data_IF_939457896805
#
_entry.id   IF_939457896805
#
_cell.length_a   1.000
_cell.length_b   1.000
_cell.length_c   1.000
_cell.angle_alpha   90.00
_cell.angle_beta   90.00
_cell.angle_gamma   90.00
#
_symmetry.space_group_name_H-M   'P 1'
#
loop_
_entity.id
_entity.type
_entity.pdbx_description
1 polymer ?
#
# COMPACT_ATOMS: atom_id res chain seq x y z
N UNK A 1 -6.12 -0.68 -38.38
CA UNK A 1 -7.57 -0.58 -37.34
C UNK A 1 -7.65 -1.81 -36.68
N UNK A 2 -6.83 -2.17 -35.42
CA UNK A 2 -7.31 -2.73 -34.60
C UNK A 2 -7.95 -2.66 -33.25
N UNK A 3 -9.13 -2.85 -33.53
CA UNK A 3 -9.89 -2.23 -32.41
C UNK A 3 -9.94 -3.29 -30.81
N UNK A 4 -8.84 -3.59 -30.86
CA UNK A 4 -8.79 -4.10 -29.34
C UNK A 4 -9.96 -3.73 -28.41
N UNK A 5 -10.97 -4.30 -28.29
CA UNK A 5 -12.18 -4.43 -27.25
C UNK A 5 -11.80 -4.88 -25.90
N UNK A 6 -11.46 -4.17 -25.10
CA UNK A 6 -11.35 -4.07 -23.49
C UNK A 6 -12.92 -4.31 -22.80
N UNK A 7 -12.67 -5.66 -23.14
CA UNK A 7 -13.95 -6.80 -21.99
C UNK A 7 -13.41 -6.42 -20.38
N UNK A 8 -14.15 -5.90 -19.55
CA UNK A 8 -13.67 -5.65 -17.88
C UNK A 8 -13.19 -7.00 -17.77
N UNK A 9 -12.13 -6.61 -17.05
CA UNK A 9 -11.51 -8.28 -16.21
C UNK A 9 -12.76 -8.71 -15.77
N UNK A 10 -13.74 -8.21 -15.22
CA UNK A 10 -14.87 -8.97 -14.55
C UNK A 10 -15.58 -9.74 -15.45
N UNK A 11 -15.94 -9.16 -16.52
CA UNK A 11 -16.74 -10.44 -17.57
C UNK A 11 -15.77 -11.58 -18.36
N UNK A 12 -14.66 -11.51 -18.54
CA UNK A 12 -13.69 -12.28 -18.33
C UNK A 12 -13.37 -13.75 -17.33
N UNK A 13 -13.47 -13.28 -16.34
CA UNK A 13 -13.61 -13.96 -15.05
C UNK A 13 -15.11 -14.63 -15.10
N UNK A 14 -16.07 -14.06 -15.29
CA UNK A 14 -17.22 -14.61 -15.04
C UNK A 14 -17.44 -16.01 -16.00
N UNK A 15 -16.81 -15.47 -17.59
CA UNK A 15 -16.72 -16.26 -18.29
C UNK A 15 -16.10 -17.96 -18.30
N UNK A 16 -14.64 -16.92 -17.51
CA UNK A 16 -14.02 -18.40 -16.82
C UNK A 16 -14.48 -19.36 -15.63
N UNK A 17 -14.84 -18.41 -15.08
CA UNK A 17 -15.30 -19.11 -13.79
C UNK A 17 -17.23 -20.29 -14.11
N UNK A 18 -17.92 -19.64 -15.19
CA UNK A 18 -18.93 -20.44 -15.95
C UNK A 18 -18.48 -21.12 -16.65
N UNK A 19 -17.30 -21.57 -17.28
CA UNK A 19 -16.68 -22.77 -17.92
C UNK A 19 -15.99 -23.85 -17.29
N UNK A 20 -15.35 -23.16 -15.96
CA UNK A 20 -15.41 -24.22 -14.94
C UNK A 20 -16.10 -24.57 -14.02
N UNK A 21 -17.19 -24.07 -13.85
CA UNK A 21 -18.36 -24.60 -13.31
C UNK A 21 -19.05 -25.44 -14.46
N UNK A 22 -18.99 -25.19 -15.66
CA UNK A 22 -19.44 -26.46 -16.75
C UNK A 22 -18.50 -27.73 -16.82
N UNK A 23 -17.16 -27.91 -16.50
CA UNK A 23 -16.50 -28.79 -16.80
C UNK A 23 -16.57 -29.63 -15.45
N UNK A 24 -16.45 -29.51 -14.08
CA UNK A 24 -17.02 -29.63 -13.16
C UNK A 24 -18.29 -30.80 -13.00
N UNK A 25 -19.15 -30.56 -13.73
CA UNK A 25 -20.40 -31.03 -14.23
C UNK A 25 -20.03 -32.36 -15.27
N UNK A 26 -18.76 -32.44 -15.91
CA UNK A 26 -18.96 -33.65 -16.62
C UNK A 26 -17.74 -34.86 -15.82
N UNK A 27 -17.46 -34.52 -14.68
CA UNK A 27 -16.24 -35.13 -13.77
C UNK A 27 -17.43 -35.67 -12.62
N UNK A 28 -18.43 -36.70 -12.72
CA UNK A 28 -19.28 -37.18 -11.99
C UNK A 28 -20.46 -38.45 -12.30
N UNK A 29 -19.41 -39.16 -12.71
CA UNK A 29 -20.01 -40.20 -13.51
C UNK A 29 -21.08 -41.18 -12.25
N UNK A 30 -22.12 -41.03 -11.72
CA UNK A 30 -23.22 -41.34 -11.61
C UNK A 30 -24.34 -40.38 -11.63
N UNK A 31 -25.30 -40.96 -12.33
CA UNK A 31 -26.54 -40.27 -13.37
C UNK A 31 -27.62 -41.08 -12.70
N UNK A 32 -28.32 -40.47 -11.38
CA UNK A 32 -29.68 -41.11 -10.79
C UNK A 32 -30.36 -40.93 -11.80
N UNK A 33 -31.80 -41.95 -12.03
CA UNK A 33 -32.74 -41.59 -12.69
C UNK A 33 -33.47 -39.92 -13.11
N UNK A 34 -33.02 -38.89 -14.01
CA UNK A 34 -34.05 -37.99 -14.01
C UNK A 34 -35.58 -38.55 -14.19
N UNK A 35 -35.64 -38.14 -13.22
CA UNK A 35 -37.76 -38.28 -12.90
C UNK A 35 -38.04 -36.88 -13.63
N UNK A 36 -38.64 -36.83 -14.76
CA UNK A 36 -39.18 -35.74 -15.48
C UNK A 36 -40.24 -35.47 -14.75
N UNK A 37 -40.40 -34.25 -14.02
CA UNK A 37 -41.29 -33.97 -13.30
C UNK A 37 -42.70 -33.15 -14.28
N UNK A 38 -43.97 -33.61 -13.88
CA UNK A 38 -44.40 -33.34 -15.08
C UNK A 38 -46.01 -32.35 -14.59
N UNK A 39 -45.56 -32.19 -13.37
CA UNK A 39 -46.61 -30.79 -12.27
C UNK A 39 -46.06 -30.13 -11.67
N UNK A 40 -46.78 -28.70 -11.49
CA UNK A 40 -45.88 -28.13 -10.18
C UNK A 40 -46.38 -28.96 -8.49
N UNK A 41 -47.24 -29.45 -8.57
CA UNK A 41 -47.32 -30.39 -7.25
C UNK A 41 -46.53 -31.12 -6.88
N UNK A 42 -46.34 -32.05 -7.97
CA UNK A 42 -44.62 -33.33 -8.05
C UNK A 42 -43.90 -32.83 -7.67
N UNK A 43 -43.33 -31.24 -7.79
CA UNK A 43 -42.37 -30.22 -7.66
C UNK A 43 -41.73 -30.04 -6.29
N UNK A 44 -43.12 -29.66 -5.65
CA UNK A 44 -43.25 -29.04 -4.42
C UNK A 44 -42.96 -30.56 -3.81
N UNK A 45 -43.65 -31.51 -3.74
CA UNK A 45 -43.53 -32.66 -3.03
C UNK A 45 -41.81 -33.41 -3.03
N UNK A 46 -41.44 -33.43 -4.42
CA UNK A 46 -40.08 -33.65 -4.72
C UNK A 46 -39.03 -32.74 -3.73
N UNK A 47 -39.49 -31.37 -3.46
CA UNK A 47 -38.77 -30.57 -2.73
C UNK A 47 -38.68 -30.65 -1.13
N UNK A 48 -39.84 -30.76 -1.29
CA UNK A 48 -40.32 -31.21 0.18
C UNK A 48 -39.91 -32.35 0.57
N UNK A 49 -39.07 -33.45 -0.10
CA UNK A 49 -39.08 -34.61 0.12
C UNK A 49 -37.26 -34.58 0.03
N UNK A 50 -36.79 -33.67 -0.72
CA UNK A 50 -35.13 -33.12 -1.00
C UNK A 50 -34.55 -32.93 0.29
N UNK A 51 -35.56 -31.33 0.86
CA UNK A 51 -35.31 -30.89 2.28
C UNK A 51 -35.35 -31.58 3.50
N UNK A 52 -36.42 -32.57 3.51
CA UNK A 52 -36.17 -33.35 4.81
C UNK A 52 -34.85 -34.58 4.54
N UNK A 53 -34.63 -34.96 3.52
CA UNK A 53 -33.05 -35.46 3.71
C UNK A 53 -32.18 -34.64 4.09
N UNK A 54 -31.74 -33.13 3.59
CA UNK A 54 -30.84 -32.06 3.82
C UNK A 54 -30.83 -31.73 5.44
N UNK A 55 -32.65 -31.83 6.21
CA UNK A 55 -32.31 -31.33 7.32
C UNK A 55 -31.88 -33.12 8.15
N UNK A 56 -32.32 -34.38 7.39
CA UNK A 56 -31.83 -35.35 8.34
C UNK A 56 -30.34 -36.09 8.53
N UNK A 57 -29.46 -35.62 7.05
CA UNK A 57 -28.24 -35.47 7.11
C UNK A 57 -27.32 -34.06 7.91
N UNK A 58 -27.99 -33.26 8.17
CA UNK A 58 -27.58 -31.84 8.93
C UNK A 58 -27.42 -32.78 10.34
N UNK A 59 -28.47 -33.24 11.05
CA UNK A 59 -28.56 -33.76 12.23
C UNK A 59 -27.69 -35.14 12.74
N UNK A 60 -27.65 -35.90 11.83
CA UNK A 60 -26.69 -37.32 11.31
C UNK A 60 -25.19 -36.92 11.48
N UNK A 61 -24.54 -35.46 10.68
CA UNK A 61 -23.67 -35.65 10.38
C UNK A 61 -22.67 -34.96 10.81
N UNK A 62 -21.18 -34.84 11.98
CA UNK A 62 -20.81 -33.81 12.41
C UNK A 62 -19.45 -33.37 11.05
N UNK A 63 -18.64 -34.29 10.36
CA UNK A 63 -17.56 -34.63 9.90
C UNK A 63 -17.83 -33.48 8.11
N UNK A 64 -18.98 -33.37 7.94
CA UNK A 64 -19.44 -32.76 6.32
C UNK A 64 -20.45 -31.72 6.63
N UNK A 65 -20.33 -31.28 7.58
CA UNK A 65 -21.46 -30.14 7.61
C UNK A 65 -21.66 -29.06 6.77
N UNK A 66 -20.33 -28.33 6.75
CA UNK A 66 -20.02 -27.22 6.10
C UNK A 66 -20.10 -27.19 4.40
N UNK A 67 -19.92 -28.19 3.77
CA UNK A 67 -20.44 -28.73 2.49
C UNK A 67 -21.81 -29.08 2.38
N UNK A 68 -22.57 -29.61 3.33
CA UNK A 68 -23.70 -29.65 3.46
C UNK A 68 -24.54 -28.14 3.33
N UNK A 69 -24.04 -27.36 4.32
CA UNK A 69 -24.42 -26.17 3.88
C UNK A 69 -23.94 -25.04 3.44
N UNK A 70 -22.95 -25.75 2.03
CA UNK A 70 -22.83 -24.86 0.93
C UNK A 70 -23.86 -25.57 0.02
N UNK A 71 -24.13 -26.70 -0.05
CA UNK A 71 -25.30 -27.34 -0.98
C UNK A 71 -26.56 -27.33 -0.97
N UNK A 72 -26.88 -26.82 0.12
CA UNK A 72 -28.35 -26.65 0.84
C UNK A 72 -28.66 -25.59 0.06
N UNK A 73 -28.26 -24.80 0.48
CA UNK A 73 -28.53 -22.87 0.00
C UNK A 73 -28.60 -23.26 -1.85
N UNK A 74 -27.62 -23.38 -2.38
CA UNK A 74 -27.27 -23.61 -3.82
C UNK A 74 -28.38 -24.39 -4.28
N UNK A 75 -28.98 -25.55 -3.76
CA UNK A 75 -30.29 -26.45 -4.34
C UNK A 75 -31.52 -25.28 -4.62
N UNK A 76 -31.92 -24.69 -3.17
CA UNK A 76 -33.12 -23.71 -3.32
C UNK A 76 -32.73 -22.46 -3.67
N UNK A 77 -31.84 -22.41 -4.36
CA UNK A 77 -31.61 -21.12 -5.35
C UNK A 77 -31.99 -21.53 -6.54
N UNK A 78 -31.08 -22.60 -7.17
CA UNK A 78 -31.54 -23.33 -8.25
C UNK A 78 -32.89 -23.32 -8.53
N UNK A 79 -33.66 -23.63 -7.48
CA UNK A 79 -35.12 -23.76 -7.41
C UNK A 79 -36.28 -22.40 -7.32
N UNK A 80 -35.30 -20.99 -7.18
CA UNK A 80 -35.79 -19.77 -7.08
C UNK A 80 -36.41 -19.79 -6.01
N UNK A 81 -36.45 -20.49 -4.59
CA UNK A 81 -36.77 -20.07 -3.07
C UNK A 81 -35.90 -19.44 -2.46
N UNK A 82 -35.57 -17.91 -2.75
CA UNK A 82 -35.16 -16.75 -2.25
C UNK A 82 -35.21 -17.02 -0.51
N UNK A 83 -36.28 -16.51 -0.06
CA UNK A 83 -36.80 -16.76 1.28
C UNK A 83 -36.28 -17.91 2.10
N UNK A 84 -36.42 -18.82 1.31
CA UNK A 84 -35.55 -20.10 2.32
C UNK A 84 -34.25 -20.42 2.24
N UNK A 85 -33.73 -19.88 1.13
CA UNK A 85 -32.42 -19.93 1.33
C UNK A 85 -31.78 -19.15 2.16
N UNK A 86 -32.53 -17.88 2.36
CA UNK A 86 -31.96 -16.79 3.54
C UNK A 86 -32.14 -17.14 4.97
N UNK A 87 -33.26 -18.21 5.06
CA UNK A 87 -33.57 -18.56 6.50
C UNK A 87 -32.04 -19.50 6.84
N UNK A 88 -31.82 -20.25 5.66
CA UNK A 88 -30.90 -21.21 5.74
C UNK A 88 -29.54 -20.98 6.12
N UNK A 89 -29.43 -19.40 5.19
CA UNK A 89 -28.23 -18.83 5.89
C UNK A 89 -27.91 -17.89 6.93
N UNK A 90 -29.24 -17.40 7.49
CA UNK A 90 -29.68 -17.15 8.74
C UNK A 90 -29.28 -18.17 9.97
N UNK A 91 -29.07 -19.55 9.74
CA UNK A 91 -28.90 -20.48 10.52
C UNK A 91 -27.09 -20.63 10.64
N UNK A 92 -26.97 -20.74 9.46
CA UNK A 92 -25.25 -20.58 8.59
C UNK A 92 -24.45 -19.28 9.92
N UNK A 93 -25.50 -18.80 10.17
CA UNK A 93 -24.40 -17.27 10.59
C UNK A 93 -24.43 -17.85 11.97
N UNK A 94 -25.03 -19.05 12.61
CA UNK A 94 -24.74 -19.55 13.75
C UNK A 94 -23.12 -20.11 13.94
N UNK A 95 -22.36 -20.61 12.69
CA UNK A 95 -21.38 -21.35 12.74
C UNK A 95 -20.41 -20.07 12.22
N UNK A 96 -19.64 -18.99 13.32
CA UNK A 96 -19.02 -18.05 12.47
C UNK A 96 -17.69 -18.61 12.44
N UNK A 97 -17.47 -19.82 12.55
CA UNK A 97 -15.77 -20.26 12.17
C UNK A 97 -15.48 -20.67 11.00
N UNK A 98 -16.39 -20.29 9.70
CA UNK A 98 -16.30 -20.77 8.32
C UNK A 98 -16.47 -19.75 7.38
N UNK A 99 -15.46 -18.75 7.40
CA UNK A 99 -15.42 -17.64 6.39
C UNK A 99 -16.50 -17.88 5.21
N UNK A 100 -15.86 -18.87 4.41
CA UNK A 100 -16.26 -19.34 3.44
C UNK A 100 -18.09 -19.59 3.10
N UNK A 101 -19.06 -20.08 4.21
CA UNK A 101 -19.66 -19.71 4.61
C UNK A 101 -21.14 -18.15 3.89
N UNK A 102 -20.00 -16.96 5.20
CA UNK A 102 -20.27 -16.00 4.86
C UNK A 102 -19.95 -15.23 3.49
N UNK A 103 -19.02 -15.96 2.96
CA UNK A 103 -18.58 -15.29 1.24
C UNK A 103 -19.86 -15.71 0.32
N UNK A 104 -20.21 -16.82 1.01
CA UNK A 104 -21.62 -17.26 -0.36
C UNK A 104 -22.61 -16.50 0.53
N UNK A 105 -23.52 -16.10 1.69
CA UNK A 105 -24.43 -15.62 1.85
C UNK A 105 -24.19 -13.97 1.35
N UNK A 106 -22.86 -13.46 1.05
CA UNK A 106 -22.68 -11.84 1.22
C UNK A 106 -23.31 -12.11 -0.76
N UNK A 107 -22.75 -12.67 -1.50
CA UNK A 107 -22.45 -12.93 -2.66
C UNK A 107 -23.62 -13.32 -3.01
N UNK A 108 -25.23 -13.94 -2.32
CA UNK A 108 -26.05 -13.88 -2.34
C UNK A 108 -26.89 -13.10 -2.16
N UNK A 109 -26.80 -11.86 -1.21
CA UNK A 109 -28.16 -10.80 -1.19
C UNK A 109 -27.24 -9.82 -2.08
N UNK A 110 -25.57 -9.73 -2.47
CA UNK A 110 -25.39 -8.50 -3.55
C UNK A 110 -26.02 -9.27 -5.01
N UNK A 111 -26.25 -10.57 -5.48
CA UNK A 111 -27.22 -10.90 -6.24
C UNK A 111 -28.57 -10.56 -6.22
N UNK A 112 -28.99 -10.32 -4.97
CA UNK A 112 -30.62 -9.91 -4.92
C UNK A 112 -30.90 -8.48 -4.83
N UNK A 113 -29.52 -7.65 -4.91
CA UNK A 113 -29.38 -6.10 -5.21
C UNK A 113 -29.75 -5.55 -3.53
N UNK A 114 -29.58 -6.57 -2.46
CA UNK A 114 -29.90 -5.74 -1.09
C UNK A 114 -28.90 -5.48 -0.24
N UNK A 115 -28.23 -4.28 -0.74
CA UNK A 115 -27.21 -3.46 -0.35
C UNK A 115 -27.64 -3.65 1.00
N UNK A 116 -28.57 -3.22 2.39
CA UNK A 116 -28.86 -3.24 3.42
C UNK A 116 -28.87 -4.73 3.85
N UNK A 117 -29.30 -5.43 3.69
CA UNK A 117 -29.30 -6.95 3.73
C UNK A 117 -27.60 -7.33 4.07
N UNK A 118 -26.96 -6.64 3.07
CA UNK A 118 -25.16 -7.14 2.70
C UNK A 118 -24.61 -6.64 4.38
N UNK A 119 -25.31 -5.37 4.31
CA UNK A 119 -24.46 -4.40 5.49
C UNK A 119 -24.68 -5.38 7.02
N UNK A 120 -25.94 -5.88 7.03
CA UNK A 120 -26.52 -6.53 8.46
C UNK A 120 -26.02 -7.85 8.54
N UNK A 121 -25.16 -8.48 7.54
CA UNK A 121 -24.82 -9.38 7.51
C UNK A 121 -23.42 -9.55 8.02
N UNK A 122 -22.36 -8.51 7.30
CA UNK A 122 -21.10 -7.95 7.81
C UNK A 122 -21.38 -7.62 9.30
N UNK A 123 -22.15 -6.74 9.45
CA UNK A 123 -22.54 -6.41 10.76
C UNK A 123 -22.67 -7.30 11.69
N UNK A 124 -23.34 -8.46 11.57
CA UNK A 124 -23.33 -9.94 12.47
C UNK A 124 -21.82 -10.49 12.48
N UNK A 125 -21.19 -10.48 11.55
CA UNK A 125 -20.12 -11.41 10.70
C UNK A 125 -19.02 -10.79 12.01
N UNK A 126 -18.54 -9.37 12.20
CA UNK A 126 -18.01 -8.73 12.82
C UNK A 126 -18.06 -8.88 14.48
N UNK A 127 -19.29 -9.25 14.51
CA UNK A 127 -19.19 -9.65 16.12
C UNK A 127 -19.10 -10.77 16.14
N UNK A 128 -19.02 -11.53 15.43
CA UNK A 128 -18.60 -12.76 15.69
C UNK A 128 -17.06 -13.04 15.67
N UNK A 129 -16.37 -12.81 14.45
CA UNK A 129 -15.38 -12.57 13.94
C UNK A 129 -14.56 -11.69 13.92
N UNK A 130 -13.32 -11.70 14.04
CA UNK A 130 -11.91 -10.69 13.25
C UNK A 130 -10.92 -10.98 12.44
N UNK A 131 -11.81 -11.58 11.01
CA UNK A 131 -10.62 -12.36 10.06
C UNK A 131 -10.60 -10.96 9.63
N UNK A 132 -8.84 -10.32 9.50
CA UNK A 132 -8.59 -9.30 8.83
C UNK A 132 -8.99 -9.15 7.08
N UNK A 133 -9.68 -10.75 6.73
CA UNK A 133 -9.68 -10.86 4.82
C UNK A 133 -11.03 -9.81 5.23
N UNK A 134 -12.51 -10.18 5.93
CA UNK A 134 -13.43 -10.25 6.31
C UNK A 134 -13.64 -8.45 6.16
N UNK A 135 -13.03 -7.86 7.17
CA UNK A 135 -12.73 -6.46 7.31
C UNK A 135 -12.21 -6.02 5.68
N UNK A 136 -11.32 -6.85 5.38
CA UNK A 136 -10.86 -5.72 3.69
C UNK A 136 -12.32 -6.17 2.42
N UNK A 137 -12.96 -7.22 2.72
CA UNK A 137 -14.02 -7.36 1.74
C UNK A 137 -15.15 -6.76 2.13
N UNK A 138 -15.48 -6.08 3.15
CA UNK A 138 -16.39 -5.40 3.86
C UNK A 138 -16.13 -3.43 2.85
N UNK A 139 -14.84 -3.13 3.53
CA UNK A 139 -14.18 -2.16 2.73
C UNK A 139 -14.72 -1.90 1.25
N UNK A 140 -13.82 -2.91 0.66
CA UNK A 140 -14.13 -2.96 -0.56
C UNK A 140 -15.72 -3.41 -1.48
N UNK A 141 -16.84 -3.65 -0.50
CA UNK A 141 -18.06 -3.64 -0.85
C UNK A 141 -18.36 -1.96 -0.68
N UNK A 142 -18.27 -1.28 0.33
CA UNK A 142 -18.37 0.08 0.47
C UNK A 142 -17.93 0.70 -0.69
N UNK A 143 -17.05 0.34 -0.88
CA UNK A 143 -15.91 1.19 -2.28
C UNK A 143 -16.31 1.21 -3.71
N UNK A 144 -17.24 -0.34 -3.66
CA UNK A 144 -17.46 -0.44 -5.02
C UNK A 144 -19.31 0.11 -4.72
N UNK A 145 -19.60 0.55 -4.07
CA UNK A 145 -20.82 1.46 -3.75
C UNK A 145 -20.42 3.00 -3.40
N UNK A 146 -19.66 3.28 -3.71
CA UNK A 146 -19.23 4.86 -3.86
C UNK A 146 -19.39 4.98 -1.96
N UNK A 147 -19.41 4.58 -1.00
CA UNK A 147 -19.88 5.20 0.31
C UNK A 147 -18.41 5.14 0.58
N UNK A 148 -17.82 6.46 0.42
CA UNK A 148 -16.62 6.31 1.31
C UNK A 148 -16.43 6.53 2.90
N UNK A 149 -17.58 7.61 2.89
CA UNK A 149 -17.77 7.76 4.51
C UNK A 149 -17.58 6.64 5.49
N UNK A 150 -18.43 5.38 4.86
CA UNK A 150 -18.75 4.40 5.89
C UNK A 150 -17.56 3.61 6.15
N UNK A 151 -16.71 3.32 4.56
CA UNK A 151 -16.09 2.65 4.55
C UNK A 151 -14.60 3.39 5.57
N UNK A 152 -14.61 5.01 5.77
CA UNK A 152 -13.61 5.19 6.68
C UNK A 152 -14.28 4.74 8.92
N UNK A 153 -15.59 4.87 8.66
CA UNK A 153 -15.97 4.48 9.74
C UNK A 153 -15.80 3.01 10.17
N UNK A 154 -15.57 2.10 9.15
CA UNK A 154 -15.47 0.82 8.85
C UNK A 154 -13.80 0.27 9.40
N UNK A 155 -12.62 0.83 8.99
CA UNK A 155 -11.45 1.31 8.98
C UNK A 155 -11.19 2.24 10.74
N UNK A 156 -11.49 2.58 11.43
CA UNK A 156 -11.77 3.30 12.75
C UNK A 156 -12.26 1.96 13.56
N UNK A 157 -13.64 1.62 13.55
CA UNK A 157 -13.62 0.37 13.55
C UNK A 157 -12.75 -1.01 14.04
N UNK A 158 -12.13 -1.23 12.52
CA UNK A 158 -10.97 -2.40 12.35
C UNK A 158 -10.06 -2.21 12.82
N UNK A 159 -9.53 -0.72 13.59
CA UNK A 159 -8.48 -0.51 14.09
C UNK A 159 -8.79 -0.48 15.52
N UNK A 160 -9.73 0.09 15.73
CA UNK A 160 -10.20 -0.05 17.06
C UNK A 160 -10.17 -1.67 17.96
N UNK A 161 -10.74 -2.73 16.97
CA UNK A 161 -10.52 -3.90 17.21
C UNK A 161 -9.94 -4.80 17.28
N UNK A 162 -8.57 -4.20 16.52
CA UNK A 162 -7.29 -4.68 16.23
C UNK A 162 -6.13 -3.58 15.79
N UNK A 163 -5.38 -3.12 17.23
CA UNK A 163 -4.45 -2.25 17.05
C UNK A 163 -2.56 -3.12 15.69
N UNK A 164 -2.98 -3.54 14.99
CA UNK A 164 -2.00 -3.54 13.70
C UNK A 164 -1.55 -2.21 12.74
N UNK A 165 -0.31 -2.69 12.84
CA UNK A 165 -0.01 -1.31 12.20
C UNK A 165 0.43 -1.03 10.77
N UNK A 166 -0.20 -2.09 10.21
CA UNK A 166 -0.79 -2.71 8.78
C UNK A 166 -1.55 -1.97 8.40
N UNK A 167 -2.72 -2.31 9.51
CA UNK A 167 -4.05 -1.39 8.83
C UNK A 167 -4.12 -0.02 8.61
N UNK A 168 -3.60 0.40 10.15
CA UNK A 168 -3.56 2.05 9.59
C UNK A 168 -2.60 2.31 8.18
N UNK A 169 -1.79 1.23 7.68
CA UNK A 169 -0.78 2.12 6.07
C UNK A 169 -1.96 1.46 5.93
N UNK A 170 -2.68 0.40 5.53
CA UNK A 170 -4.08 0.64 4.49
C UNK A 170 -5.25 1.75 4.33
N UNK A 171 -5.40 1.95 5.52
CA UNK A 171 -6.44 3.44 6.24
C UNK A 171 -5.55 4.55 5.59
N UNK A 172 -4.43 5.05 5.93
CA UNK A 172 -3.94 6.30 5.27
C UNK A 172 -3.94 6.27 3.42
N UNK A 173 -3.54 4.72 2.76
CA UNK A 173 -3.53 4.96 1.35
C UNK A 173 -4.70 4.90 0.90
N UNK A 174 -5.88 4.31 1.23
CA UNK A 174 -7.37 4.59 1.19
C UNK A 174 -8.34 6.20 1.30
N UNK A 175 -7.04 6.86 2.48
CA UNK A 175 -7.68 8.26 2.25
C UNK A 175 -7.40 8.98 1.55
N UNK A 176 -5.78 9.00 1.01
CA UNK A 176 -5.24 9.27 -0.04
C UNK A 176 -5.61 9.07 -0.97
N UNK A 177 -5.92 7.66 -1.40
CA UNK A 177 -6.96 7.33 -3.10
C UNK A 177 -8.49 8.29 -2.75
N UNK A 178 -8.83 8.43 -2.01
CA UNK A 178 -9.74 9.70 -1.51
C UNK A 178 -10.24 11.39 -1.66
N UNK A 179 -8.59 11.60 -1.55
CA UNK A 179 -8.32 12.93 -1.64
C UNK A 179 -8.70 13.48 -0.22
N UNK A 180 -8.88 13.32 0.38
CA UNK A 180 -9.26 13.55 1.60
C UNK A 180 -8.10 13.46 3.08
N UNK A 181 -7.50 14.30 2.30
CA UNK A 181 -5.75 14.55 2.68
C UNK A 181 -5.55 15.35 4.43
N UNK A 182 -7.16 15.64 4.97
CA UNK A 182 -6.38 15.90 6.44
C UNK A 182 -7.24 15.11 7.14
N UNK A 183 -8.03 14.22 6.94
CA UNK A 183 -8.71 12.65 7.35
C UNK A 183 -7.07 11.65 7.70
N UNK A 184 -6.76 11.54 6.49
CA UNK A 184 -5.50 10.81 6.51
C UNK A 184 -4.24 11.46 7.17
N UNK A 185 -4.51 12.36 7.08
CA UNK A 185 -3.16 12.98 8.28
C UNK A 185 -3.75 12.80 9.91
N UNK A 186 -4.67 13.24 10.19
CA UNK A 186 -5.78 12.99 11.49
C UNK A 186 -5.68 11.51 11.68
N UNK A 187 -5.47 10.56 11.06
CA UNK A 187 -5.52 8.84 10.69
C UNK A 187 -3.89 8.60 10.94
N UNK A 188 -3.03 8.83 10.57
CA UNK A 188 -1.55 9.06 10.80
C UNK A 188 -0.97 9.39 12.10
N UNK A 189 -1.73 10.82 12.74
CA UNK A 189 -1.60 11.17 14.18
C UNK A 189 -2.31 10.65 15.04
N UNK A 190 -3.38 10.20 14.84
CA UNK A 190 -4.13 8.90 16.29
C UNK A 190 -3.32 7.28 15.85
N UNK A 191 -2.85 7.25 14.96
CA UNK A 191 -2.15 6.30 14.91
C UNK A 191 -0.76 6.04 15.52
N UNK A 192 0.62 7.31 16.02
CA UNK A 192 1.19 7.81 16.59
C UNK A 192 0.72 7.78 17.97
N UNK A 193 -0.66 8.16 18.43
CA UNK A 193 -0.63 8.01 20.19
C UNK A 193 -1.09 6.70 20.35
N UNK A 194 -1.64 5.60 19.47
CA UNK A 194 -1.89 4.74 20.27
C UNK A 194 -0.89 3.27 19.57
N UNK A 195 0.38 4.03 19.37
CA UNK A 195 1.67 2.90 18.64
C UNK A 195 2.57 3.13 19.63
N UNK A 196 2.18 4.31 20.57
CA UNK A 196 3.39 4.62 21.88
C UNK A 196 4.14 3.99 22.56
N UNK A 197 3.39 2.13 22.37
CA UNK A 197 3.53 1.25 23.11
C UNK A 197 5.00 1.05 22.77
N UNK A 198 5.90 0.51 23.73
CA UNK A 198 6.95 0.22 22.83
C UNK A 198 7.10 -1.29 22.00
N UNK A 199 6.67 -2.36 22.30
CA UNK A 199 6.70 -3.69 21.52
C UNK A 199 5.93 -3.20 20.16
N UNK A 200 4.93 -2.35 19.46
CA UNK A 200 4.62 -2.09 18.72
C UNK A 200 5.63 -1.20 17.73
N UNK A 201 6.50 -0.79 18.08
CA UNK A 201 7.57 -0.05 17.43
C UNK A 201 7.91 -0.59 15.93
N UNK A 202 8.51 -1.91 16.27
CA UNK A 202 9.16 -2.04 15.04
C UNK A 202 7.98 -2.22 13.94
N UNK A 203 6.63 -2.42 14.34
CA UNK A 203 5.52 -2.36 13.18
C UNK A 203 4.87 -1.47 12.97
N UNK A 204 4.73 -0.08 13.58
CA UNK A 204 5.16 1.15 13.58
C UNK A 204 6.04 1.77 12.09
N UNK A 205 7.48 1.09 12.05
CA UNK A 205 7.98 1.44 11.25
C UNK A 205 7.04 1.65 9.61
N UNK A 206 6.17 0.60 9.67
CA UNK A 206 5.65 0.58 8.02
C UNK A 206 4.42 1.65 8.11
N UNK A 207 4.23 2.28 9.15
CA UNK A 207 3.48 3.21 9.08
C UNK A 207 4.07 4.71 8.90
N UNK A 208 5.30 5.06 9.78
CA UNK A 208 6.32 6.27 9.39
C UNK A 208 6.73 5.88 7.78
N UNK A 209 6.94 5.05 7.51
CA UNK A 209 7.36 5.01 5.58
C UNK A 209 6.20 5.35 4.60
N UNK A 210 4.85 5.36 5.26
CA UNK A 210 3.46 4.97 4.92
C UNK A 210 3.45 6.48 4.78
N UNK A 211 3.33 6.89 6.17
CA UNK A 211 2.80 8.74 6.22
C UNK A 211 3.85 9.79 5.37
N UNK A 212 5.31 8.93 6.00
CA UNK A 212 6.18 10.28 4.89
C UNK A 212 6.10 10.05 3.34
N UNK A 213 5.64 8.96 2.64
CA UNK A 213 5.44 8.50 1.51
C UNK A 213 4.47 9.29 0.98
N UNK A 214 2.95 9.26 1.72
CA UNK A 214 1.88 10.10 1.34
C UNK A 214 2.40 11.38 1.28
N UNK A 215 3.36 12.12 2.37
CA UNK A 215 3.46 13.71 2.01
C UNK A 215 4.36 13.95 1.06
N UNK A 216 5.60 12.76 0.41
CA UNK A 216 6.50 13.07 -0.94
C UNK A 216 5.20 13.07 -2.11
N UNK A 217 4.37 12.70 -1.96
CA UNK A 217 3.16 12.33 -3.14
C UNK A 217 2.41 13.74 -3.25
N UNK A 218 2.11 14.46 -2.24
CA UNK A 218 2.02 15.60 -1.80
C UNK A 218 2.89 16.85 -1.68
N UNK A 219 3.84 16.55 -2.53
CA UNK A 219 4.91 17.29 -2.56
C UNK A 219 5.32 18.18 -1.07
N UNK A 220 5.09 18.21 0.11
CA UNK A 220 5.23 18.45 1.09
C UNK A 220 6.59 17.83 1.80
N UNK A 221 7.73 17.90 1.22
CA UNK A 221 9.04 17.58 1.33
C UNK A 221 9.69 17.69 2.67
N UNK A 222 9.53 19.03 3.45
CA UNK A 222 9.74 19.28 4.98
C UNK A 222 8.92 18.78 5.82
N UNK A 223 7.85 18.10 5.26
CA UNK A 223 7.03 17.41 6.80
C UNK A 223 7.52 16.09 6.51
N UNK A 224 7.55 15.40 5.33
CA UNK A 224 8.22 14.24 5.05
C UNK A 224 9.44 13.84 5.51
N UNK A 225 10.18 15.53 5.85
CA UNK A 225 11.63 15.16 6.17
C UNK A 225 11.77 15.49 8.45
N UNK A 226 10.78 16.16 8.28
CA UNK A 226 10.39 16.24 10.01
C UNK A 226 9.91 14.36 10.54
N UNK A 227 8.53 14.05 9.69
CA UNK A 227 8.64 12.73 9.77
C UNK A 227 9.54 11.71 10.31
N UNK A 228 10.24 11.59 9.27
CA UNK A 228 11.85 10.45 9.15
C UNK A 228 12.64 10.85 10.15
N UNK A 229 13.18 11.78 10.78
CA UNK A 229 13.61 12.79 11.53
C UNK A 229 12.94 11.90 13.52
N UNK A 230 11.83 12.45 13.20
CA UNK A 230 10.88 12.16 14.79
C UNK A 230 11.30 10.72 14.25
N UNK A 231 10.79 9.98 13.32
CA UNK A 231 10.88 8.05 13.30
C UNK A 231 12.23 7.23 13.71
N UNK A 232 13.90 8.45 12.89
CA UNK A 232 14.69 7.75 13.40
C UNK A 232 15.11 8.30 15.04
N UNK A 233 14.72 9.53 15.77
CA UNK A 233 14.89 9.73 17.07
C UNK A 233 14.26 8.29 17.70
N UNK A 234 12.84 8.10 17.77
CA UNK A 234 12.17 7.20 18.41
C UNK A 234 12.70 5.35 17.96
N UNK A 235 13.14 5.32 17.55
CA UNK A 235 13.43 3.88 16.71
C UNK A 235 15.20 3.86 16.75
N UNK A 236 15.33 2.36 17.86
CA UNK A 236 16.87 2.40 17.96
C UNK A 236 17.38 1.69 16.41
N UNK A 237 18.84 1.85 16.38
CA UNK A 237 19.66 2.27 14.66
C UNK A 237 19.32 0.93 14.73
N UNK A 238 19.36 -0.23 15.38
CA UNK A 238 19.31 -2.05 14.89
C UNK A 238 18.33 -1.87 14.11
N UNK A 239 17.33 -1.49 14.58
CA UNK A 239 16.02 -1.84 13.78
C UNK A 239 15.48 -0.80 12.51
N UNK A 240 15.84 -0.01 12.25
CA UNK A 240 15.63 1.39 11.63
C UNK A 240 16.44 1.13 10.01
N UNK A 241 17.13 0.06 10.13
CA UNK A 241 17.53 -0.04 8.49
C UNK A 241 17.04 0.22 7.25
N UNK A 242 15.47 -0.53 7.28
CA UNK A 242 15.15 -0.14 6.35
C UNK A 242 14.28 1.21 6.26
N UNK A 243 14.45 1.91 7.71
CA UNK A 243 13.47 3.45 6.97
C UNK A 243 14.62 4.18 6.90
N UNK A 244 16.17 3.75 7.49
CA UNK A 244 16.97 4.63 6.84
C UNK A 244 17.15 4.64 5.71
N UNK A 245 16.92 3.26 4.91
CA UNK A 245 17.41 3.30 3.18
C UNK A 245 15.99 3.77 2.62
N UNK A 246 15.04 3.93 3.43
CA UNK A 246 14.14 4.54 2.61
C UNK A 246 14.14 6.47 2.66
N UNK A 247 14.74 6.88 3.90
CA UNK A 247 14.97 7.95 4.03
C UNK A 247 16.48 8.62 3.44
N UNK A 248 17.10 7.65 2.94
CA UNK A 248 18.35 8.00 1.72
C UNK A 248 17.93 8.04 0.41
N UNK A 249 17.43 7.18 0.11
CA UNK A 249 16.67 7.50 -1.14
C UNK A 249 15.56 8.93 -1.22
N UNK A 250 14.86 9.03 -0.38
CA UNK A 250 13.91 10.13 -0.41
C UNK A 250 14.75 11.48 -0.67
N UNK A 251 15.96 11.46 0.39
CA UNK A 251 17.04 12.59 0.73
C UNK A 251 17.47 12.67 -0.66
N UNK A 252 17.83 11.48 -1.78
CA UNK A 252 18.69 11.44 -2.89
C UNK A 252 17.66 12.20 -4.01
N UNK A 253 15.99 11.61 -3.79
CA UNK A 253 15.69 12.09 -5.10
C UNK A 253 15.13 13.94 -4.42
N UNK A 254 15.03 14.17 -3.53
CA UNK A 254 14.23 15.04 -2.99
C UNK A 254 14.83 16.70 -1.72
N UNK A 255 16.38 15.97 -1.67
CA UNK A 255 17.38 17.23 -1.34
C UNK A 255 16.96 18.58 -2.44
N UNK A 256 16.93 19.42 -1.90
CA UNK A 256 16.72 20.57 -2.23
C UNK A 256 18.12 21.08 -3.39
N UNK A 257 17.73 21.25 -4.31
CA UNK A 257 19.13 21.19 -5.40
C UNK A 257 20.04 22.38 -5.13
N UNK A 258 19.77 23.38 -4.37
CA UNK A 258 20.71 24.32 -3.54
C UNK A 258 21.31 24.05 -2.72
N UNK A 259 20.86 23.26 -1.72
CA UNK A 259 21.45 22.73 -0.26
C UNK A 259 22.11 21.39 -0.64
N UNK A 260 22.07 20.14 -1.75
CA UNK A 260 22.47 19.62 -2.37
C UNK A 260 23.96 19.96 -2.88
N UNK A 261 23.78 21.07 -3.66
CA UNK A 261 24.99 21.94 -4.61
C UNK A 261 26.09 22.60 -3.36
N UNK A 262 25.39 22.87 -2.40
CA UNK A 262 26.26 23.41 -0.93
C UNK A 262 26.81 22.76 -0.40
N UNK A 263 26.59 21.24 0.13
CA UNK A 263 26.77 19.92 0.96
C UNK A 263 27.69 19.40 -0.20
N UNK A 264 27.54 19.22 -1.10
CA UNK A 264 28.08 18.51 -1.89
C UNK A 264 29.71 19.44 -2.47
N UNK A 265 29.61 20.04 -2.98
CA UNK A 265 30.49 21.66 -3.07
C UNK A 265 31.30 22.05 -1.95
N UNK A 266 31.25 21.43 -0.62
CA UNK A 266 31.56 21.52 0.90
C UNK A 266 32.37 20.68 1.12
N UNK A 267 31.93 19.27 0.79
CA UNK A 267 33.01 18.17 0.81
C UNK A 267 33.85 17.92 -0.18
N UNK A 268 33.66 18.25 -1.52
CA UNK A 268 34.61 18.29 -2.56
C UNK A 268 36.12 19.55 -1.84
N UNK A 269 34.90 20.63 -1.76
CA UNK A 269 36.18 21.27 -1.34
C UNK A 269 37.49 20.91 -0.12
N UNK A 270 36.70 19.81 0.83
CA UNK A 270 37.42 19.52 1.73
C UNK A 270 38.68 18.66 1.40
N UNK A 271 38.09 17.63 0.27
CA UNK A 271 39.15 16.75 -0.24
C UNK A 271 39.78 17.56 -0.90
N UNK A 272 39.78 18.29 -1.65
CA UNK A 272 40.27 19.19 -2.72
C UNK A 272 41.50 19.79 -1.91
N UNK A 273 41.16 20.60 -0.86
CA UNK A 273 42.17 20.76 0.18
C UNK A 273 42.63 19.96 1.10
N UNK A 274 42.33 18.57 1.49
CA UNK A 274 43.18 17.52 2.23
C UNK A 274 44.13 16.83 0.72
N UNK A 275 44.12 17.22 -0.17
CA UNK A 275 45.11 16.33 -1.42
C UNK A 275 45.99 17.08 -1.96
N UNK A 276 45.56 18.71 -1.47
CA UNK A 276 46.67 19.52 -1.85
C UNK A 276 47.77 20.08 -0.82
N UNK A 277 46.76 19.20 0.69
CA UNK A 277 47.96 19.86 1.70
C UNK A 277 48.98 18.80 1.57
N UNK A 278 48.56 17.40 0.72
CA UNK A 278 49.44 16.38 0.25
C UNK A 278 50.53 16.45 -0.28
N UNK A 279 50.09 16.98 -1.67
CA UNK A 279 50.61 17.19 -2.72
C UNK A 279 50.26 18.39 -3.48
N UNK A 280 51.38 19.18 -2.47
CA UNK A 280 50.95 21.30 -3.05
C UNK A 280 51.25 21.64 -4.52
N UNK A 281 52.21 20.56 -5.41
CA UNK A 281 52.35 20.86 -6.81
C UNK A 281 51.85 20.32 -7.81
N UNK A 282 50.49 19.59 -7.48
CA UNK A 282 50.04 19.13 -8.51
C UNK A 282 49.12 19.91 -8.91
N UNK A 283 48.91 20.56 -10.06
CA UNK A 283 48.41 21.31 -11.00
C UNK A 283 46.82 20.99 -11.52
N UNK A 284 46.92 19.71 -11.84
CA UNK A 284 45.57 18.92 -12.06
C UNK A 284 44.51 19.56 -11.01
N UNK A 285 45.33 19.15 -10.24
CA UNK A 285 44.00 19.17 -8.52
C UNK A 285 43.79 20.48 -8.37
N UNK A 286 44.88 21.57 -8.81
CA UNK A 286 44.67 23.11 -8.86
C UNK A 286 43.30 23.34 -9.52
N UNK A 287 43.64 23.23 -10.90
CA UNK A 287 42.43 23.65 -11.66
C UNK A 287 41.06 22.75 -11.79
N UNK A 288 41.07 21.20 -11.27
CA UNK A 288 39.85 20.81 -11.02
C UNK A 288 39.39 21.69 -9.54
N UNK A 289 39.96 21.94 -8.63
CA UNK A 289 39.40 22.91 -7.75
C UNK A 289 38.99 24.03 -8.29
N UNK A 290 39.75 24.73 -8.96
CA UNK A 290 39.09 26.15 -9.75
C UNK A 290 38.05 25.99 -10.88
N UNK A 291 38.01 24.68 -11.44
CA UNK A 291 36.48 24.52 -12.18
C UNK A 291 35.55 24.46 -11.17
N UNK A 292 35.53 23.76 -10.34
CA UNK A 292 34.75 23.43 -9.18
C UNK A 292 34.14 24.84 -8.41
N UNK A 293 35.20 25.56 -8.49
CA UNK A 293 34.83 26.94 -7.69
C UNK A 293 34.10 27.90 -8.34
N UNK A 294 34.40 27.64 -9.86
CA UNK A 294 33.36 28.70 -11.18
C UNK A 294 31.81 27.94 -11.06
N UNK A 295 31.87 26.66 -11.15
CA UNK A 295 30.66 25.86 -11.18
C UNK A 295 30.13 26.11 -10.06
N UNK A 296 30.72 26.63 -8.53
CA UNK A 296 29.59 27.01 -7.54
C UNK A 296 29.78 28.80 -8.03
N UNK A 297 29.63 29.52 -8.63
CA UNK A 297 29.68 30.85 -8.65
C UNK A 297 29.06 30.59 -9.96
N UNK A 298 28.98 29.56 -11.00
CA UNK A 298 27.71 30.07 -12.11
C UNK A 298 26.14 29.66 -11.27
N UNK A 299 26.41 28.80 -9.82
CA UNK A 299 24.99 28.33 -9.11
C UNK A 299 24.63 29.96 -9.01
N UNK A 300 25.52 30.41 -8.24
CA UNK A 300 25.12 31.71 -7.31
C UNK A 300 24.46 32.58 -8.40
N UNK A 301 25.10 32.99 -9.14
CA UNK A 301 24.98 34.22 -10.31
C UNK A 301 23.09 33.19 -10.73
N UNK A 302 22.90 32.05 -10.61
CA UNK A 302 21.58 31.52 -11.65
C UNK A 302 20.47 31.97 -9.92
N UNK A 303 21.31 32.26 -8.97
CA UNK A 303 20.19 32.23 -7.72
C UNK A 303 20.49 33.62 -7.35
N UNK A 304 21.15 34.43 -8.22
CA UNK A 304 21.02 36.36 -8.09
C UNK A 304 21.21 36.64 -6.91
N UNK A 305 22.34 36.49 -6.02
CA UNK A 305 22.77 37.21 -4.88
C UNK A 305 24.09 37.60 -4.49
N UNK A 306 23.81 39.05 -5.00
CA UNK A 306 25.50 39.82 -5.51
C UNK A 306 25.74 39.87 -4.77
N UNK A 307 26.13 39.59 -2.66
CA UNK A 307 27.17 40.28 -1.96
C UNK A 307 27.97 38.15 -1.89
N UNK A 308 27.37 37.31 -2.19
CA UNK A 308 27.95 36.29 -2.36
C UNK A 308 28.72 35.84 -3.47
N UNK A 309 28.39 36.28 -4.59
CA UNK A 309 29.06 36.35 -5.88
C UNK A 309 30.57 37.15 -5.55
N UNK A 310 30.63 38.03 -5.03
CA UNK A 310 32.24 39.03 -5.35
C UNK A 310 32.46 38.32 -4.21
N UNK A 311 32.97 37.34 -3.12
CA UNK A 311 33.58 36.42 -2.32
C UNK A 311 33.26 34.95 -3.07
N UNK A 312 32.58 34.71 -4.48
CA UNK A 312 33.12 33.16 -5.08
C UNK A 312 34.23 33.62 -6.00
N UNK A 313 33.82 34.68 -7.08
CA UNK A 313 35.02 35.05 -7.67
C UNK A 313 35.91 35.48 -7.27
N UNK A 314 36.60 36.50 -6.03
CA UNK A 314 37.45 36.40 -5.16
C UNK A 314 38.34 34.78 -5.05
N UNK A 315 37.05 33.83 -4.83
CA UNK A 315 37.83 32.62 -4.05
C UNK A 315 38.59 31.64 -5.76
N UNK A 316 37.59 32.42 -6.58
CA UNK A 316 38.17 31.71 -8.43
C UNK A 316 39.38 32.32 -9.13
N UNK A 317 39.45 33.95 -8.35
CA UNK A 317 40.42 34.31 -8.67
C UNK A 317 41.99 33.61 -7.65
N UNK A 318 41.61 33.99 -6.64
CA UNK A 318 42.74 32.94 -5.59
C UNK A 318 43.54 31.73 -6.21
N UNK A 319 42.49 31.03 -6.11
CA UNK A 319 42.53 29.79 -7.39
C UNK A 319 43.10 29.07 -8.46
N UNK A 320 42.81 30.16 -9.25
CA UNK A 320 43.87 30.40 -10.11
C UNK A 320 45.21 31.04 -10.07
N UNK A 321 45.34 31.71 -9.55
CA UNK A 321 46.67 32.61 -9.40
C UNK A 321 47.66 31.71 -8.41
N UNK A 322 47.01 30.83 -7.44
CA UNK A 322 47.47 29.28 -7.16
C UNK A 322 48.44 28.83 -7.89
N UNK A 323 47.38 28.07 -8.80
CA UNK A 323 47.77 27.24 -9.85
C UNK A 323 48.55 27.44 -10.83
N UNK A 324 48.17 28.86 -11.29
CA UNK A 324 49.72 29.36 -12.28
C UNK A 324 50.97 29.68 -12.00
N UNK A 325 50.59 30.33 -10.09
CA UNK A 325 51.65 30.55 -9.99
C UNK A 325 52.57 29.18 -9.54
N UNK A 326 51.92 27.93 -8.95
CA UNK A 326 52.81 26.93 -8.99
C UNK A 326 53.26 26.45 -10.62
N UNK A 327 52.52 26.36 -11.46
CA UNK A 327 53.05 26.28 -12.97
C UNK A 327 54.51 26.69 -13.27
N UNK A 328 54.40 28.13 -13.18
CA UNK A 328 55.40 29.25 -13.40
C UNK A 328 56.78 28.58 -12.23
N UNK A 329 56.45 28.01 -10.83
CA UNK A 329 57.32 27.50 -10.39
C UNK A 329 57.84 26.70 -10.68
N UNK A 330 57.29 25.41 -11.28
CA UNK A 330 58.03 24.07 -11.71
C UNK A 330 58.33 23.86 -12.84
N UNK A 331 57.95 25.01 -13.99
CA UNK A 331 58.83 25.77 -15.22
C UNK A 331 59.93 25.86 -14.93
N UNK A 332 60.41 26.97 -14.02
CA UNK A 332 61.31 27.72 -14.11
C UNK A 332 62.03 26.63 -13.25
N UNK A 333 61.60 25.79 -12.48
CA UNK A 333 63.05 24.82 -11.64
C UNK A 333 63.38 23.79 -13.00
N UNK A 334 62.64 23.60 -14.52
CA UNK A 334 62.80 22.64 -15.27
C UNK A 334 63.46 24.07 -15.98
N UNK A 335 63.25 24.76 -16.54
CA UNK A 335 64.93 25.42 -17.02
C UNK A 335 66.11 25.33 -16.26
N UNK A 336 66.09 26.06 -14.99
CA UNK A 336 67.11 26.21 -14.10
C UNK A 336 67.84 24.71 -14.34
N UNK A 337 67.63 23.65 -14.18
CA UNK A 337 68.30 22.07 -14.42
C UNK A 337 68.93 21.79 -15.82
N UNK A 338 68.31 22.41 -17.10
CA UNK A 338 68.90 22.19 -18.35
C UNK A 338 70.01 23.24 -18.47
#
# INVERSE_FOLDING_TARGET
>A
MYAHSTASLSTIRFIQLATLYAQERQESQFRAPKQRVKNFEELYECRGRKRKEFEKRIRQAWGNIVQLWLSYPEVELKSCNIQHARNLFDRVVTFPRVNQLWYKYVDLEELLGNVLGVRQVFEHWMQRELDDKAWQVYIKLEQRYDEQDRASAIFERWVAARLEPRIWAKWGKFEEERGSLDKAREVFQTAFEFLSAEEQIKKAQAVFIAFAKMETQLKEYERARVIYKFALSRLPRSKSVALCATYTKFEMQHRMRSTLESTVLGKRRIRYKEELSHDGRNHDVWFDYARLEEGALRNLREEGSTGEEERATNRVHEAYERAVAQLYYTLFEEIEIK
#
